data_IF_586540628502
#
_entry.id   IF_586540628502
#
_cell.length_a   1.000
_cell.length_b   1.000
_cell.length_c   1.000
_cell.angle_alpha   90.00
_cell.angle_beta   90.00
_cell.angle_gamma   90.00
#
_symmetry.space_group_name_H-M   'P 1'
#
loop_
_entity.id
_entity.type
_entity.pdbx_description
1 polymer ?
#
# COMPACT_ATOMS: atom_id res chain seq x y z
N UNK A 1 13.84 5.39 39.56
CA UNK A 1 14.17 5.69 37.85
C UNK A 1 12.86 6.20 37.71
N UNK A 2 13.02 7.64 37.20
CA UNK A 2 11.84 8.03 37.19
C UNK A 2 11.50 8.61 35.70
N UNK A 3 10.23 8.05 35.20
CA UNK A 3 10.07 8.21 33.34
C UNK A 3 9.82 9.80 33.03
N UNK A 4 10.25 10.39 32.84
CA UNK A 4 10.30 11.92 32.09
C UNK A 4 9.40 11.36 30.60
N UNK A 5 7.96 11.31 30.40
CA UNK A 5 7.12 11.74 29.31
C UNK A 5 6.29 13.12 28.95
N UNK A 6 7.72 14.17 28.74
CA UNK A 6 7.20 15.32 28.01
C UNK A 6 6.09 15.24 27.30
N UNK A 7 4.96 15.78 27.33
CA UNK A 7 4.38 16.20 25.95
C UNK A 7 5.15 16.60 24.56
N UNK A 8 4.84 16.22 23.33
CA UNK A 8 5.51 15.97 22.07
C UNK A 8 4.46 17.35 21.75
N UNK A 9 4.57 18.30 21.73
CA UNK A 9 4.55 19.41 21.14
C UNK A 9 4.87 19.40 19.69
N UNK A 10 4.09 18.81 18.63
CA UNK A 10 4.43 18.67 17.00
C UNK A 10 3.81 19.96 16.74
N UNK A 11 4.00 21.41 16.90
CA UNK A 11 3.89 22.55 16.14
C UNK A 11 4.65 22.83 15.01
N UNK A 12 5.33 21.99 14.27
CA UNK A 12 5.64 21.78 12.67
C UNK A 12 4.46 22.75 11.70
N UNK A 13 5.15 23.73 11.23
CA UNK A 13 4.11 24.25 10.06
C UNK A 13 4.62 23.35 8.87
N UNK A 14 3.71 22.78 8.65
CA UNK A 14 3.99 21.81 7.24
C UNK A 14 3.57 22.40 6.08
N UNK A 15 4.24 22.66 5.77
CA UNK A 15 4.74 23.58 4.17
C UNK A 15 3.65 22.33 2.85
N UNK A 16 2.97 22.78 2.71
CA UNK A 16 2.37 21.82 1.54
C UNK A 16 3.78 21.67 0.41
N UNK A 17 4.22 20.39 0.35
CA UNK A 17 5.72 19.86 0.06
C UNK A 17 4.92 19.56 -1.40
N UNK A 18 3.49 19.39 -2.04
CA UNK A 18 3.08 18.78 -2.74
C UNK A 18 2.45 19.77 -3.67
N UNK A 19 2.84 20.24 -4.90
CA UNK A 19 2.38 21.24 -5.82
C UNK A 19 1.08 21.12 -6.19
N UNK A 20 0.42 21.79 -6.29
CA UNK A 20 -1.43 21.72 -6.72
C UNK A 20 -1.64 22.60 -7.77
N UNK A 21 -1.80 21.74 -8.89
CA UNK A 21 -2.29 22.36 -10.75
C UNK A 21 -3.53 21.70 -10.48
N UNK A 22 -4.40 22.29 -11.51
CA UNK A 22 -5.63 22.24 -11.51
C UNK A 22 -6.09 21.57 -13.03
N UNK A 23 -7.56 20.77 -12.53
CA UNK A 23 -8.03 19.69 -14.06
C UNK A 23 -6.94 18.43 -13.98
N UNK A 24 -6.82 17.53 -13.32
CA UNK A 24 -6.46 16.19 -13.81
C UNK A 24 -6.28 15.90 -12.06
N UNK A 25 -5.44 14.71 -11.87
CA UNK A 25 -4.73 13.93 -10.87
C UNK A 25 -3.80 15.05 -10.48
N UNK A 26 -3.73 15.49 -9.42
CA UNK A 26 -2.61 16.18 -8.78
C UNK A 26 -1.89 15.25 -7.93
N UNK A 27 -0.46 16.33 -7.11
CA UNK A 27 0.45 15.08 -6.48
C UNK A 27 -0.71 14.34 -5.06
N UNK A 28 -1.46 15.49 -4.55
CA UNK A 28 -1.97 15.13 -3.31
C UNK A 28 -2.93 13.96 -3.99
N UNK A 29 -3.91 13.85 -5.15
CA UNK A 29 -4.72 12.75 -5.16
C UNK A 29 -4.17 11.52 -5.35
N UNK A 30 -2.83 11.38 -6.15
CA UNK A 30 -1.99 10.23 -6.45
C UNK A 30 -1.48 9.46 -4.92
N UNK A 31 -0.94 10.59 -3.94
CA UNK A 31 -0.50 10.36 -3.00
C UNK A 31 -1.64 10.19 -1.77
N UNK A 32 -2.85 10.14 -2.26
CA UNK A 32 -4.05 9.35 -1.28
C UNK A 32 -4.24 8.33 -2.02
N UNK A 33 -4.28 8.13 -3.46
CA UNK A 33 -4.58 7.07 -3.85
C UNK A 33 -3.31 5.78 -4.17
N UNK A 34 -2.06 6.22 -3.42
CA UNK A 34 -0.80 5.20 -4.02
C UNK A 34 -1.26 3.95 -3.73
N UNK A 35 -1.62 3.39 -2.23
CA UNK A 35 -1.80 2.34 -2.02
C UNK A 35 -2.89 1.46 -2.86
N UNK A 36 -3.63 2.22 -3.66
CA UNK A 36 -4.87 1.62 -4.45
C UNK A 36 -4.12 1.62 -5.72
N UNK A 37 -3.32 2.34 -6.37
CA UNK A 37 -2.45 2.08 -7.37
C UNK A 37 -1.64 0.86 -7.50
N UNK A 38 -0.84 0.93 -6.33
CA UNK A 38 0.42 0.07 -6.43
C UNK A 38 -0.31 -1.80 -5.70
N UNK A 39 -1.32 -1.90 -5.43
CA UNK A 39 -2.17 -2.90 -5.15
C UNK A 39 -3.34 -3.07 -6.53
N UNK A 40 -3.13 -2.50 -7.62
CA UNK A 40 -4.02 -2.46 -8.36
C UNK A 40 -5.62 -2.89 -8.57
N UNK A 41 -6.12 -1.92 -7.69
CA UNK A 41 -7.30 -1.62 -7.11
C UNK A 41 -8.07 -0.34 -7.62
N UNK A 42 -7.40 0.04 -8.31
CA UNK A 42 -8.35 1.38 -8.97
C UNK A 42 -9.18 1.27 -10.51
N UNK A 43 -10.15 1.75 -10.34
CA UNK A 43 -11.02 1.86 -11.04
C UNK A 43 -10.39 2.13 -12.30
N UNK A 44 -10.49 1.81 -13.63
CA UNK A 44 -9.94 2.04 -15.14
C UNK A 44 -9.94 3.27 -15.24
N UNK A 45 -10.91 4.76 -15.27
CA UNK A 45 -11.05 6.05 -15.12
C UNK A 45 -9.68 6.36 -14.07
N UNK A 46 -9.99 6.20 -13.18
CA UNK A 46 -8.71 7.15 -11.80
C UNK A 46 -6.85 6.19 -12.05
N UNK A 47 -7.10 5.31 -12.65
CA UNK A 47 -5.92 4.38 -13.07
C UNK A 47 -5.17 5.15 -14.27
N UNK A 48 -6.11 5.69 -15.53
CA UNK A 48 -5.44 6.50 -16.43
C UNK A 48 -5.36 7.57 -16.40
N UNK A 49 -6.08 8.46 -15.82
CA UNK A 49 -5.36 10.02 -14.61
C UNK A 49 -4.36 9.50 -13.98
N UNK A 50 -3.77 8.94 -13.39
CA UNK A 50 -2.79 8.81 -12.40
C UNK A 50 -1.91 8.65 -13.71
N UNK A 51 -1.56 7.70 -14.79
CA UNK A 51 -0.69 7.45 -15.31
C UNK A 51 -0.67 8.62 -16.21
N UNK A 52 -1.08 9.41 -16.66
CA UNK A 52 -1.05 10.71 -16.89
C UNK A 52 -0.27 11.72 -16.34
N UNK A 53 -0.85 11.97 -14.82
CA UNK A 53 0.23 12.50 -13.88
C UNK A 53 1.20 11.93 -13.80
N UNK A 54 2.11 10.53 -13.46
CA UNK A 54 3.03 9.97 -13.52
C UNK A 54 3.82 10.25 -15.01
N UNK A 55 2.96 10.42 -15.77
CA UNK A 55 4.17 10.72 -17.05
C UNK A 55 4.45 12.09 -17.23
N UNK A 56 3.99 12.93 -16.06
CA UNK A 56 4.14 14.38 -16.36
C UNK A 56 5.03 14.66 -14.96
N UNK A 57 4.92 14.28 -13.94
CA UNK A 57 5.51 14.47 -12.53
C UNK A 57 6.49 13.52 -12.53
N UNK A 58 7.76 13.85 -12.43
CA UNK A 58 9.00 13.42 -11.96
C UNK A 58 9.16 12.82 -10.16
N UNK A 59 8.13 14.07 -9.44
CA UNK A 59 7.95 14.08 -7.95
C UNK A 59 7.41 12.50 -7.36
N UNK A 60 6.13 12.60 -7.65
CA UNK A 60 5.44 11.26 -7.54
C UNK A 60 5.82 10.03 -8.63
N UNK A 61 6.55 10.13 -9.56
CA UNK A 61 7.52 8.74 -9.95
C UNK A 61 8.36 8.01 -8.70
N UNK A 62 9.38 9.28 -8.33
CA UNK A 62 10.00 9.05 -6.99
C UNK A 62 9.29 8.56 -5.99
N UNK A 63 8.46 8.74 -5.60
CA UNK A 63 7.50 8.20 -4.71
C UNK A 63 6.83 6.58 -4.70
N UNK A 64 6.39 6.68 -5.86
CA UNK A 64 5.89 5.30 -6.80
C UNK A 64 6.84 4.43 -6.75
N UNK A 65 8.26 4.82 -7.29
CA UNK A 65 9.36 3.80 -7.40
C UNK A 65 9.65 3.42 -6.03
N UNK A 66 9.94 4.09 -5.29
CA UNK A 66 10.79 4.49 -3.62
C UNK A 66 9.66 3.44 -2.98
N UNK A 67 8.49 3.48 -2.84
CA UNK A 67 6.97 2.92 -2.72
C UNK A 67 6.94 1.26 -2.77
N UNK A 68 7.50 1.35 -4.11
CA UNK A 68 7.53 0.18 -4.56
C UNK A 68 8.70 -0.75 -4.00
N UNK A 69 9.84 -0.14 -4.44
CA UNK A 69 10.65 -0.72 -3.33
C UNK A 69 10.87 -1.09 -1.92
N UNK A 70 9.94 -0.16 -0.99
CA UNK A 70 9.95 -1.04 0.03
C UNK A 70 9.09 -1.90 0.22
N UNK A 71 8.03 -2.07 -0.49
CA UNK A 71 6.68 -3.66 -0.57
C UNK A 71 8.11 -4.55 -0.89
N UNK A 72 8.91 -4.24 -2.09
CA UNK A 72 9.52 -5.49 -2.55
C UNK A 72 10.24 -5.87 -1.41
N UNK A 73 11.36 -5.09 -0.74
CA UNK A 73 12.42 -5.55 -0.07
C UNK A 73 11.24 -5.72 1.35
N UNK A 74 10.44 -5.71 1.71
CA UNK A 74 9.39 -6.32 2.42
C UNK A 74 9.10 -8.02 2.52
N UNK A 75 8.57 -7.78 1.47
CA UNK A 75 8.10 -9.07 1.12
C UNK A 75 9.24 -10.06 0.32
N UNK A 76 10.68 -9.76 -0.06
CA UNK A 76 11.42 -10.63 -0.41
C UNK A 76 12.31 -10.63 0.85
N UNK A 77 11.45 -10.37 2.43
CA UNK A 77 12.29 -10.92 3.49
C UNK A 77 11.86 -12.10 3.86
N UNK A 78 12.34 -13.18 4.77
CA UNK A 78 12.14 -14.31 4.77
C UNK A 78 10.91 -14.37 5.27
N UNK A 79 9.52 -15.00 5.21
CA UNK A 79 8.58 -15.37 5.50
C UNK A 79 8.84 -16.32 6.69
N UNK A 80 7.97 -15.83 7.80
CA UNK A 80 7.83 -15.87 9.17
C UNK A 80 6.82 -17.86 8.93
N UNK A 81 7.83 -18.46 9.26
CA UNK A 81 7.13 -19.77 9.41
C UNK A 81 5.90 -19.93 10.21
N UNK A 82 4.71 -20.32 9.39
CA UNK A 82 3.45 -20.69 9.45
C UNK A 82 3.43 -21.40 10.93
N UNK A 83 2.77 -20.96 11.88
CA UNK A 83 2.93 -22.22 13.03
C UNK A 83 2.35 -23.40 12.66
N UNK A 84 2.72 -24.49 12.83
CA UNK A 84 2.29 -25.26 12.68
C UNK A 84 0.74 -26.41 12.54
N UNK A 85 0.10 -25.40 14.15
CA UNK A 85 -1.09 -25.84 14.62
C UNK A 85 -1.97 -24.67 13.75
N UNK A 86 -1.72 -23.44 12.82
CA UNK A 86 -2.50 -22.94 11.74
C UNK A 86 -2.52 -23.73 10.51
N UNK A 87 -1.27 -24.20 10.32
CA UNK A 87 -0.81 -24.43 8.68
C UNK A 87 -2.12 -26.17 8.98
N UNK A 88 -2.45 -26.79 10.27
CA UNK A 88 -2.80 -27.79 9.77
C UNK A 88 -4.17 -27.46 9.92
N UNK A 89 -5.51 -26.80 10.91
CA UNK A 89 -6.05 -26.13 10.93
C UNK A 89 -6.75 -25.64 9.04
N UNK A 90 -5.71 -24.85 8.55
CA UNK A 90 -6.04 -24.22 7.14
C UNK A 90 -5.96 -25.57 6.55
N UNK A 91 -5.21 -26.58 6.38
CA UNK A 91 -5.40 -27.53 5.81
C UNK A 91 -6.88 -28.79 5.75
N UNK A 92 -6.89 -29.03 6.69
CA UNK A 92 -8.01 -29.22 7.47
C UNK A 92 -9.84 -28.24 6.63
N UNK A 93 -9.06 -27.25 6.86
CA UNK A 93 -10.86 -26.49 6.02
C UNK A 93 -10.51 -26.26 4.90
N UNK A 94 -9.82 -26.62 4.14
CA UNK A 94 -9.26 -26.24 2.39
C UNK A 94 -9.94 -28.03 2.08
N UNK A 95 -9.38 -28.88 3.01
CA UNK A 95 -9.98 -30.39 2.05
C UNK A 95 -10.85 -30.55 2.55
N UNK A 96 -12.18 -29.87 3.84
CA UNK A 96 -13.30 -30.07 3.86
C UNK A 96 -14.40 -29.37 2.42
N UNK A 97 -13.70 -28.13 2.23
CA UNK A 97 -14.31 -27.19 1.43
C UNK A 97 -13.96 -27.94 0.31
N UNK A 98 -12.75 -28.28 -0.71
CA UNK A 98 -12.85 -28.58 -1.46
C UNK A 98 -13.05 -29.94 -2.09
N UNK A 99 -12.78 -31.09 -0.98
CA UNK A 99 -13.66 -32.38 -0.54
C UNK A 99 -15.46 -32.67 -0.86
N UNK A 100 -15.92 -31.37 -0.22
CA UNK A 100 -17.56 -30.69 -0.73
C UNK A 100 -17.90 -30.32 -2.02
N UNK A 101 -17.07 -29.70 -2.98
CA UNK A 101 -17.60 -29.60 -3.72
C UNK A 101 -18.36 -30.35 -4.82
N UNK A 102 -19.51 -30.75 -5.00
CA UNK A 102 -20.31 -31.52 -5.61
C UNK A 102 -20.20 -31.25 -7.27
N UNK A 103 -19.50 -32.39 -8.14
CA UNK A 103 -19.35 -32.14 -9.65
C UNK A 103 -20.31 -32.00 -10.36
N UNK A 104 -20.63 -30.39 -10.66
CA UNK A 104 -21.74 -29.46 -11.74
C UNK A 104 -21.05 -28.92 -12.65
#
# INVERSE_FOLDING_TARGET
>A
MQTVAGPIEAAGKTQPILRTEAAGVNCQVLIREISAYLDGELGVETLAEIEVHLERCKDCRLIVDTTRKTIEIYSSSQPLPLPNDVRERLHQALVKRLGRRPAT
#
